data_IF_428783216323
#
_entry.id   IF_428783216323
#
_cell.length_a   1.000
_cell.length_b   1.000
_cell.length_c   1.000
_cell.angle_alpha   90.00
_cell.angle_beta   90.00
_cell.angle_gamma   90.00
#
_symmetry.space_group_name_H-M   'P 1'
#
loop_
_entity.id
_entity.type
_entity.pdbx_description
1 polymer ?
#
# COMPACT_ATOMS: atom_id res chain seq x y z
N UNK A 1 35.44 35.74 -36.40
CA UNK A 1 35.93 35.40 -35.27
C UNK A 1 34.32 36.34 -34.67
N UNK A 2 33.55 34.66 -34.26
CA UNK A 2 33.43 34.12 -33.23
C UNK A 2 31.94 34.73 -32.90
N UNK A 3 31.13 33.88 -33.19
CA UNK A 3 29.69 33.92 -32.47
C UNK A 3 29.72 32.81 -31.25
N UNK A 4 29.87 33.45 -29.98
CA UNK A 4 29.28 32.76 -28.62
C UNK A 4 27.71 32.43 -28.81
N UNK A 5 27.74 31.09 -29.02
CA UNK A 5 26.08 30.58 -28.96
C UNK A 5 26.34 29.84 -27.34
N UNK A 6 26.19 30.81 -26.26
CA UNK A 6 25.83 30.29 -25.13
C UNK A 6 24.91 29.04 -25.04
N UNK A 7 26.03 27.66 -25.07
CA UNK A 7 24.29 26.80 -24.92
C UNK A 7 23.69 26.70 -23.28
N UNK A 8 22.27 26.88 -24.09
CA UNK A 8 21.40 26.45 -22.66
C UNK A 8 21.44 25.36 -22.37
N UNK A 9 22.39 24.91 -21.07
CA UNK A 9 23.12 23.88 -20.34
C UNK A 9 21.48 23.71 -19.80
N UNK A 10 20.59 22.61 -19.65
CA UNK A 10 19.34 22.26 -19.09
C UNK A 10 19.47 21.67 -18.31
N UNK A 11 19.71 22.62 -16.43
CA UNK A 11 19.85 22.50 -15.18
C UNK A 11 19.45 20.77 -15.49
N UNK A 12 20.12 19.72 -14.61
CA UNK A 12 20.08 18.54 -14.13
C UNK A 12 18.60 18.65 -13.54
N UNK A 13 17.84 17.39 -14.00
CA UNK A 13 16.24 17.75 -13.61
C UNK A 13 16.61 16.93 -12.31
N UNK A 14 16.76 17.61 -11.01
CA UNK A 14 16.79 17.59 -9.93
C UNK A 14 15.82 16.63 -9.29
N UNK A 15 15.93 15.02 -9.39
CA UNK A 15 14.62 13.95 -9.06
C UNK A 15 14.35 14.18 -7.76
N UNK A 16 13.54 15.00 -7.28
CA UNK A 16 12.85 15.09 -5.95
C UNK A 16 12.09 13.74 -5.87
N UNK A 17 12.58 13.28 -4.90
CA UNK A 17 11.79 11.64 -4.15
C UNK A 17 10.10 12.04 -4.33
N UNK A 18 9.50 11.43 -4.72
CA UNK A 18 7.97 11.40 -4.70
C UNK A 18 7.40 11.03 -3.52
N UNK A 19 8.35 9.98 -3.02
CA UNK A 19 7.72 9.19 -1.81
C UNK A 19 8.92 9.41 -0.74
N UNK A 20 8.25 10.23 0.38
CA UNK A 20 8.77 10.70 1.56
C UNK A 20 8.55 9.71 2.91
N UNK A 21 9.11 8.90 2.78
CA UNK A 21 8.42 7.78 4.41
C UNK A 21 8.24 8.67 5.82
N UNK A 22 9.21 9.31 5.91
CA UNK A 22 9.30 9.90 6.67
C UNK A 22 8.05 11.10 7.12
N UNK A 23 7.33 11.31 6.16
CA UNK A 23 6.38 12.11 6.43
C UNK A 23 4.82 11.37 6.26
N UNK A 24 4.84 10.03 5.87
CA UNK A 24 3.54 8.92 6.21
C UNK A 24 3.43 8.92 7.27
N UNK A 25 2.07 8.72 8.02
CA UNK A 25 1.85 8.39 8.92
C UNK A 25 2.10 6.87 9.20
N UNK A 26 2.80 6.24 10.36
CA UNK A 26 3.27 4.84 10.65
C UNK A 26 1.64 4.51 10.86
N UNK A 27 1.53 3.19 10.56
CA UNK A 27 0.43 2.26 11.04
C UNK A 27 0.37 2.01 12.83
N UNK A 28 -0.74 1.89 12.90
CA UNK A 28 -1.09 1.88 14.91
C UNK A 28 -0.40 0.66 15.16
N UNK A 29 0.38 1.15 16.47
CA UNK A 29 0.53 -0.09 17.21
C UNK A 29 -0.61 -0.74 17.48
N UNK A 30 -0.38 -2.39 17.88
CA UNK A 30 -1.56 -3.36 18.17
C UNK A 30 -1.66 -3.07 19.53
N UNK A 31 -2.73 -2.66 20.09
CA UNK A 31 -3.38 -2.57 21.07
C UNK A 31 -3.54 -3.83 22.03
N UNK A 32 -2.16 -4.42 22.74
CA UNK A 32 -2.03 -5.17 23.68
C UNK A 32 -3.18 -5.58 24.63
N UNK A 33 -4.05 -4.44 24.96
CA UNK A 33 -4.29 -4.29 26.42
C UNK A 33 -5.79 -4.45 25.85
N UNK A 34 -6.14 -4.29 24.77
CA UNK A 34 -7.28 -4.63 24.33
C UNK A 34 -7.46 -5.96 23.20
N UNK A 35 -7.24 -7.04 23.85
CA UNK A 35 -7.65 -8.22 22.89
C UNK A 35 -6.69 -7.80 21.75
N UNK A 36 -4.94 -7.73 21.58
CA UNK A 36 -4.21 -7.51 20.66
C UNK A 36 -5.07 -6.90 19.38
N UNK A 37 -5.61 -5.70 18.99
CA UNK A 37 -6.60 -4.79 18.46
C UNK A 37 -5.76 -3.60 17.51
N UNK A 38 -6.34 -3.66 16.49
CA UNK A 38 -5.96 -2.17 16.04
C UNK A 38 -7.22 -0.78 15.50
N UNK A 39 -6.45 0.09 16.41
CA UNK A 39 -7.32 1.29 16.52
C UNK A 39 -8.35 1.68 14.50
N UNK A 40 -9.21 2.05 14.70
CA UNK A 40 -9.91 1.76 13.31
C UNK A 40 -9.24 3.27 12.81
N UNK A 41 -9.48 4.36 13.29
CA UNK A 41 -9.41 5.64 13.07
C UNK A 41 -7.82 6.03 12.69
N UNK A 42 -7.04 5.51 13.26
CA UNK A 42 -5.49 5.66 13.23
C UNK A 42 -5.20 4.59 11.80
N UNK A 43 -5.61 3.56 11.41
CA UNK A 43 -5.47 2.64 10.73
C UNK A 43 -6.22 3.39 9.27
N UNK A 44 -7.27 3.76 9.32
CA UNK A 44 -7.51 4.38 7.97
C UNK A 44 -6.63 5.61 7.88
N UNK A 45 -6.30 6.31 8.66
CA UNK A 45 -5.72 7.84 8.32
C UNK A 45 -4.25 7.07 7.77
N UNK A 46 -3.49 6.18 8.32
CA UNK A 46 -2.38 5.74 7.94
C UNK A 46 -2.65 4.84 6.09
N UNK A 47 -3.77 4.76 6.18
CA UNK A 47 -3.91 3.46 5.08
C UNK A 47 -4.05 4.69 3.82
N UNK A 48 -4.84 6.02 4.44
CA UNK A 48 -5.35 6.89 3.16
C UNK A 48 -3.19 7.49 2.46
N UNK A 49 -2.71 7.53 3.54
CA UNK A 49 -1.25 8.08 3.39
C UNK A 49 -0.34 7.11 2.35
N UNK A 50 -0.32 6.05 2.97
CA UNK A 50 0.38 5.44 1.88
C UNK A 50 -0.52 4.99 -0.01
N UNK A 51 -1.09 5.34 0.40
CA UNK A 51 -2.31 5.20 -1.02
C UNK A 51 -2.28 6.49 -1.75
N UNK A 52 -1.89 7.74 -1.00
CA UNK A 52 -1.61 8.83 -1.48
C UNK A 52 -0.28 8.90 -2.63
N UNK A 53 0.75 8.53 -1.38
CA UNK A 53 2.00 7.97 -1.98
C UNK A 53 1.97 7.41 -3.17
N UNK A 54 1.19 6.37 -3.57
CA UNK A 54 0.97 5.15 -4.69
C UNK A 54 0.66 6.35 -6.04
N UNK A 55 -0.41 7.64 -5.86
CA UNK A 55 0.01 8.60 -6.72
C UNK A 55 0.84 8.61 -7.81
N UNK A 56 1.78 8.45 -6.99
CA UNK A 56 3.39 8.47 -7.77
C UNK A 56 3.57 7.89 -8.26
N UNK A 57 2.96 6.72 -8.65
CA UNK A 57 3.78 5.60 -9.90
C UNK A 57 3.01 6.16 -11.11
N UNK A 58 2.07 6.88 -11.16
CA UNK A 58 1.46 7.31 -12.76
C UNK A 58 0.08 7.04 -12.79
N UNK A 59 -0.16 8.02 -13.91
CA UNK A 59 -2.14 7.76 -14.16
C UNK A 59 -2.57 6.80 -14.08
N UNK A 60 -1.59 5.62 -14.82
CA UNK A 60 -2.15 4.27 -15.35
C UNK A 60 -3.07 3.10 -13.86
N UNK A 61 -1.98 3.72 -12.54
CA UNK A 61 -2.36 3.31 -11.78
C UNK A 61 -3.67 3.75 -10.88
N UNK A 62 -4.27 4.87 -11.83
CA UNK A 62 -5.00 5.49 -10.74
C UNK A 62 -6.51 4.77 -10.78
N UNK A 63 -6.93 3.40 -11.68
CA UNK A 63 -7.73 2.58 -11.01
C UNK A 63 -7.41 1.70 -10.00
N UNK A 64 -6.38 1.73 -9.85
CA UNK A 64 -5.89 0.28 -8.71
C UNK A 64 -5.76 1.43 -7.06
N UNK A 65 -5.70 2.71 -7.55
CA UNK A 65 -5.68 3.40 -6.09
C UNK A 65 -6.76 4.20 -5.69
N UNK A 66 -7.90 4.28 -6.92
CA UNK A 66 -9.31 4.60 -6.75
C UNK A 66 -9.95 3.15 -6.12
N UNK A 67 -9.85 1.95 -6.23
CA UNK A 67 -10.45 0.63 -5.48
C UNK A 67 -9.95 1.22 -4.30
N UNK A 68 -8.55 0.97 -3.70
CA UNK A 68 -7.82 1.12 -2.63
C UNK A 68 -8.85 1.65 -1.69
N UNK A 69 -8.69 3.15 -2.25
CA UNK A 69 -9.70 4.50 -1.69
C UNK A 69 -11.28 3.86 -1.23
N UNK A 70 -11.89 3.10 -2.32
CA UNK A 70 -13.14 2.91 -2.08
C UNK A 70 -12.91 1.85 -0.73
N UNK A 71 -12.00 0.96 -0.77
CA UNK A 71 -12.26 -0.28 0.32
C UNK A 71 -11.86 0.71 1.77
N UNK A 72 -10.97 1.74 1.75
CA UNK A 72 -10.92 2.68 2.58
C UNK A 72 -11.88 2.95 3.19
N UNK A 73 -12.59 3.89 2.51
CA UNK A 73 -14.17 4.61 2.63
C UNK A 73 -15.23 3.92 3.13
N UNK A 74 -15.20 2.52 2.64
CA UNK A 74 -16.20 1.29 2.95
C UNK A 74 -15.66 1.69 4.94
N UNK A 75 -14.77 1.28 5.31
CA UNK A 75 -14.20 0.99 5.90
C UNK A 75 -14.43 2.59 7.26
N UNK A 76 -14.15 3.59 6.44
CA UNK A 76 -14.49 5.42 7.48
C UNK A 76 -16.33 4.90 7.51
N UNK A 77 -17.02 4.87 6.49
CA UNK A 77 -18.52 5.15 6.80
C UNK A 77 -18.64 4.14 7.41
N UNK A 78 -18.67 3.21 7.61
CA UNK A 78 -18.78 2.02 8.83
C UNK A 78 -18.23 2.51 9.96
N UNK A 79 -17.29 2.97 10.24
CA UNK A 79 -16.62 3.68 11.81
C UNK A 79 -17.75 4.54 12.35
N UNK A 80 -17.72 5.75 11.48
CA UNK A 80 -18.94 6.93 11.25
C UNK A 80 -19.85 6.98 11.55
N UNK A 81 -20.72 5.26 11.55
CA UNK A 81 -21.95 4.77 12.16
C UNK A 81 -22.28 4.67 13.69
N UNK A 82 -20.76 4.39 14.32
CA UNK A 82 -20.75 4.28 15.41
C UNK A 82 -19.38 4.00 15.59
N UNK A 83 -18.62 4.97 16.28
CA UNK A 83 -17.28 5.23 16.25
C UNK A 83 -16.88 4.26 17.59
N UNK A 84 -17.33 4.27 18.73
CA UNK A 84 -17.26 3.82 20.01
C UNK A 84 -17.35 2.03 19.44
N UNK A 85 -18.48 1.59 19.08
CA UNK A 85 -19.02 -0.07 18.77
C UNK A 85 -17.54 -0.53 17.46
N UNK A 86 -17.10 0.44 16.75
CA UNK A 86 -15.85 0.47 15.70
C UNK A 86 -14.84 0.75 15.87
N UNK A 87 -14.66 0.98 17.19
CA UNK A 87 -13.01 2.09 17.62
C UNK A 87 -11.84 0.54 17.11
N UNK A 88 -12.19 -0.13 17.12
CA UNK A 88 -11.02 -1.42 16.62
C UNK A 88 -11.68 -2.05 15.57
N UNK A 89 -10.81 -2.58 14.44
CA UNK A 89 -10.95 -3.36 13.01
C UNK A 89 -11.82 -4.33 13.41
N UNK A 90 -10.96 -5.15 14.47
CA UNK A 90 -11.62 -6.69 14.65
C UNK A 90 -12.93 -6.55 14.91
N UNK A 91 -13.28 -5.58 15.72
CA UNK A 91 -14.93 -5.54 16.10
C UNK A 91 -15.92 -5.08 15.00
N UNK A 92 -15.50 -4.29 14.18
CA UNK A 92 -15.85 -3.85 12.78
C UNK A 92 -15.91 -5.40 11.92
N UNK A 93 -15.40 -5.92 11.44
CA UNK A 93 -15.23 -7.05 10.63
C UNK A 93 -16.09 -8.12 11.31
N UNK A 94 -15.82 -8.11 12.44
CA UNK A 94 -17.12 -9.27 12.87
C UNK A 94 -18.07 -8.63 13.29
N UNK A 95 -18.47 -7.69 13.45
CA UNK A 95 -19.89 -7.45 13.12
C UNK A 95 -20.54 -7.38 11.86
N UNK A 96 -19.79 -6.72 10.94
CA UNK A 96 -19.81 -6.34 9.39
C UNK A 96 -20.17 -7.99 8.53
N UNK A 97 -19.17 -9.01 9.00
CA UNK A 97 -19.46 -10.44 8.50
C UNK A 97 -20.92 -11.00 9.26
N UNK A 98 -21.48 -10.82 10.55
CA UNK A 98 -22.13 -11.47 11.19
C UNK A 98 -24.00 -10.61 10.29
N UNK A 99 -23.64 -9.32 10.17
CA UNK A 99 -24.89 -8.81 9.62
C UNK A 99 -25.80 -8.57 8.27
N UNK A 100 -24.60 -8.90 7.79
CA UNK A 100 -24.92 -8.41 5.90
C UNK A 100 -25.07 -9.68 5.34
N UNK A 101 -26.17 -9.58 4.51
CA UNK A 101 -26.84 -10.87 3.67
C UNK A 101 -26.12 -10.53 2.20
N UNK A 102 -25.48 -9.47 1.61
CA UNK A 102 -25.20 -9.29 0.34
C UNK A 102 -23.32 -9.77 0.64
N UNK A 103 -23.46 -10.77 0.34
CA UNK A 103 -21.99 -11.59 -0.08
C UNK A 103 -21.59 -10.73 -1.31
N UNK A 104 -19.88 -10.28 -0.90
CA UNK A 104 -19.02 -9.74 -1.46
C UNK A 104 -19.36 -7.76 -2.26
N UNK A 105 -20.10 -7.27 -0.70
CA UNK A 105 -19.92 -6.17 -0.83
C UNK A 105 -19.95 -5.35 0.46
N UNK A 106 -19.47 -6.21 1.03
CA UNK A 106 -19.28 -5.83 2.49
C UNK A 106 -17.69 -5.49 2.90
N UNK A 107 -17.63 -4.45 4.40
CA UNK A 107 -16.46 -4.05 4.84
C UNK A 107 -15.13 -4.71 4.78
N UNK A 108 -16.05 -5.78 5.81
CA UNK A 108 -15.20 -7.25 5.99
C UNK A 108 -14.36 -7.96 4.24
N UNK A 109 -14.85 -7.38 3.25
CA UNK A 109 -14.48 -8.33 2.07
C UNK A 109 -13.72 -6.81 1.20
N UNK A 110 -14.15 -5.58 1.53
CA UNK A 110 -12.85 -4.56 0.91
C UNK A 110 -12.11 -4.41 1.80
N UNK A 111 -12.04 -4.69 3.06
CA UNK A 111 -10.89 -5.07 3.63
C UNK A 111 -10.22 -5.89 3.51
N UNK A 112 -10.38 -7.34 2.82
CA UNK A 112 -9.55 -8.48 2.66
C UNK A 112 -8.65 -7.82 1.38
N UNK A 113 -9.45 -7.20 0.36
CA UNK A 113 -8.92 -6.72 -0.73
C UNK A 113 -7.74 -5.57 -0.39
N UNK A 114 -7.91 -4.73 -0.08
CA UNK A 114 -7.44 -3.94 0.55
C UNK A 114 -5.87 -4.54 1.08
N UNK A 115 -5.77 -5.36 2.24
CA UNK A 115 -5.19 -6.42 2.91
C UNK A 115 -4.20 -6.52 2.02
N UNK A 116 -4.28 -7.36 0.51
CA UNK A 116 -4.09 -7.90 -0.62
C UNK A 116 -3.24 -6.87 -0.84
N UNK A 117 -3.90 -5.72 -1.15
CA UNK A 117 -2.95 -5.60 -2.54
C UNK A 117 -1.82 -3.94 -1.23
N UNK A 118 -2.33 -4.32 0.11
CA UNK A 118 -1.15 -3.76 1.14
C UNK A 118 0.18 -4.25 1.26
N UNK A 119 -0.34 -6.24 1.52
CA UNK A 119 0.63 -6.85 1.27
C UNK A 119 1.91 -6.85 0.42
N UNK A 120 1.13 -6.51 -0.87
CA UNK A 120 1.90 -6.27 -2.25
C UNK A 120 2.88 -5.46 -2.42
N UNK A 121 2.07 -4.03 -1.36
CA UNK A 121 3.13 -2.80 -1.33
C UNK A 121 4.29 -3.12 -0.22
N UNK A 122 3.84 -3.85 1.00
CA UNK A 122 5.14 -4.00 2.08
C UNK A 122 6.09 -4.87 1.64
N UNK A 123 5.92 -5.93 0.72
CA UNK A 123 6.83 -7.04 0.15
C UNK A 123 7.70 -6.38 -1.03
N UNK A 124 6.96 -5.67 -2.09
CA UNK A 124 7.99 -4.72 -2.96
C UNK A 124 8.85 -3.71 -1.80
N UNK A 125 8.22 -2.85 -1.52
CA UNK A 125 9.10 -2.26 -0.49
C UNK A 125 9.71 -2.49 0.40
N UNK A 126 9.95 -3.83 1.17
CA UNK A 126 10.99 -4.58 1.28
C UNK A 126 12.05 -5.12 1.04
N UNK A 127 11.11 -5.64 -0.61
CA UNK A 127 12.34 -6.23 -1.71
C UNK A 127 13.43 -5.16 -2.32
N UNK A 128 12.88 -3.62 -2.36
CA UNK A 128 13.43 -2.71 -2.06
C UNK A 128 14.28 -2.46 -1.33
N UNK A 129 14.40 -2.28 0.00
CA UNK A 129 15.07 -2.20 1.31
C UNK A 129 16.37 -2.97 1.25
N UNK A 130 16.12 -4.22 0.72
CA UNK A 130 16.79 -5.20 0.86
C UNK A 130 17.83 -5.50 -0.05
N UNK A 131 17.50 -5.18 -0.99
CA UNK A 131 18.58 -4.51 -2.60
C UNK A 131 19.52 -3.73 -2.70
N UNK A 132 21.01 -5.05 -1.94
CA UNK A 132 22.25 -4.15 -1.56
C UNK A 132 22.31 -2.76 -2.88
N UNK A 133 22.19 -3.92 -4.26
CA UNK A 133 22.64 -2.81 -5.53
C UNK A 133 22.02 -1.90 -6.16
N UNK A 134 21.19 -1.39 -5.15
CA UNK A 134 20.25 0.01 -5.10
C UNK A 134 19.81 0.56 -6.37
N UNK A 135 18.89 -0.96 -7.18
CA UNK A 135 19.28 -0.52 -9.01
C UNK A 135 18.02 0.05 -8.54
N UNK A 136 18.52 1.00 -10.29
CA UNK A 136 17.26 1.81 -10.52
C UNK A 136 16.20 1.43 -10.87
N UNK A 137 15.97 -0.09 -11.62
CA UNK A 137 15.13 -0.96 -11.92
C UNK A 137 14.31 -1.53 -11.02
N UNK A 138 13.15 -0.98 -10.52
CA UNK A 138 12.51 -1.49 -9.32
C UNK A 138 11.43 -2.63 -10.03
N UNK A 139 11.15 -2.18 -11.09
CA UNK A 139 9.82 -3.28 -11.83
C UNK A 139 9.97 -4.92 -11.29
N UNK A 140 10.99 -5.71 -11.28
CA UNK A 140 11.74 -6.79 -11.02
C UNK A 140 10.71 -7.19 -9.02
N UNK A 141 10.97 -6.09 -8.61
CA UNK A 141 10.32 -5.93 -7.16
C UNK A 141 8.87 -6.15 -7.36
N UNK A 142 8.72 -5.15 -7.79
CA UNK A 142 7.03 -4.84 -7.76
C UNK A 142 6.31 -6.40 -8.61
N UNK A 143 7.27 -7.07 -9.47
CA UNK A 143 6.64 -8.62 -9.95
C UNK A 143 6.64 -9.66 -8.84
N UNK A 144 7.44 -9.63 -8.20
CA UNK A 144 7.49 -10.77 -7.23
C UNK A 144 6.46 -10.70 -6.00
N UNK A 145 6.36 -9.34 -5.75
CA UNK A 145 5.34 -9.23 -4.65
C UNK A 145 3.94 -9.35 -5.48
N UNK A 146 3.87 -9.32 -6.44
CA UNK A 146 2.20 -9.03 -6.90
C UNK A 146 2.50 -10.93 -7.28
N UNK A 147 3.21 -11.47 -7.86
CA UNK A 147 3.61 -12.93 -7.65
C UNK A 147 3.03 -13.98 -6.37
N UNK A 148 3.55 -13.31 -5.37
CA UNK A 148 3.03 -13.26 -3.95
C UNK A 148 1.63 -13.68 -3.39
N UNK A 149 1.35 -12.11 -3.27
CA UNK A 149 0.54 -11.35 -2.45
C UNK A 149 -0.70 -11.54 -3.00
N UNK A 150 -1.01 -10.92 -4.81
CA UNK A 150 -2.40 -10.50 -5.12
C UNK A 150 -2.55 -11.42 -6.87
N UNK A 151 -1.29 -12.58 -7.29
CA UNK A 151 -2.00 -13.54 -8.47
C UNK A 151 -2.82 -14.24 -8.15
N UNK A 152 -2.40 -15.22 -7.02
CA UNK A 152 -3.10 -16.09 -6.69
C UNK A 152 -5.27 -15.86 -6.73
N UNK A 153 -5.26 -14.51 -6.51
CA UNK A 153 -6.61 -14.03 -6.18
C UNK A 153 -7.28 -13.11 -7.99
N UNK A 154 -6.42 -12.87 -8.31
CA UNK A 154 -7.09 -12.01 -9.84
C UNK A 154 -6.89 -13.16 -11.05
N UNK A 155 -8.06 -13.05 -11.83
CA UNK A 155 -8.55 -13.53 -12.68
C UNK A 155 -7.73 -13.33 -14.03
N UNK A 156 -8.14 -13.58 -15.10
CA UNK A 156 -7.62 -13.47 -16.12
C UNK A 156 -7.33 -11.96 -16.69
N UNK A 157 -8.23 -11.37 -16.66
CA UNK A 157 -8.36 -10.04 -17.22
C UNK A 157 -7.50 -8.67 -16.25
N UNK A 158 -7.91 -9.26 -15.21
CA UNK A 158 -6.99 -8.26 -13.44
C UNK A 158 -5.41 -8.68 -13.33
N UNK A 159 -4.74 -10.34 -14.08
CA UNK A 159 -4.00 -10.22 -14.55
C UNK A 159 -3.34 -9.66 -15.61
N UNK A 160 -4.16 -9.18 -16.70
CA UNK A 160 -3.44 -8.58 -17.92
C UNK A 160 -2.97 -7.37 -17.82
N UNK A 161 -3.89 -6.66 -17.00
CA UNK A 161 -3.87 -5.42 -16.73
C UNK A 161 -2.71 -5.23 -15.70
N UNK A 162 -2.31 -6.21 -14.58
CA UNK A 162 -0.97 -6.29 -14.44
C UNK A 162 0.50 -6.09 -14.99
N UNK A 163 0.25 -7.08 -16.26
CA UNK A 163 1.08 -6.98 -17.14
C UNK A 163 1.41 -5.96 -17.68
N UNK A 164 0.47 -5.44 -17.75
CA UNK A 164 0.60 -4.13 -18.70
C UNK A 164 1.57 -2.67 -17.86
N UNK A 165 0.60 -2.86 -16.56
CA UNK A 165 1.01 -1.55 -15.59
C UNK A 165 2.20 -1.64 -14.63
N UNK A 166 2.52 -2.81 -14.91
CA UNK A 166 3.79 -2.86 -14.20
C UNK A 166 5.16 -2.31 -14.70
N UNK A 167 5.25 -2.12 -15.73
CA UNK A 167 5.55 -1.90 -16.81
C UNK A 167 6.48 -0.41 -17.26
N UNK A 168 5.23 0.46 -16.89
CA UNK A 168 5.21 1.92 -16.01
C UNK A 168 5.67 2.17 -14.92
N UNK A 169 5.98 1.16 -13.95
CA UNK A 169 6.43 2.14 -12.50
C UNK A 169 7.62 2.60 -13.00
N UNK A 170 7.81 3.81 -12.25
CA UNK A 170 8.46 4.63 -12.24
C UNK A 170 9.77 4.07 -11.62
N UNK A 171 11.02 4.84 -11.87
CA UNK A 171 12.68 4.31 -11.55
C UNK A 171 12.89 4.54 -9.56
N UNK A 172 13.85 4.03 -9.18
CA UNK A 172 13.88 4.24 -7.88
C UNK A 172 14.41 5.54 -7.39
N UNK A 173 14.59 5.77 -8.27
CA UNK A 173 15.66 7.68 -7.95
C UNK A 173 14.24 8.69 -8.17
N UNK A 174 13.65 8.18 -9.09
CA UNK A 174 12.08 8.85 -9.21
C UNK A 174 11.31 8.41 -8.09
N UNK A 175 11.19 7.27 -7.40
CA UNK A 175 10.38 7.06 -6.39
C UNK A 175 10.99 7.86 -5.12
N UNK A 176 12.24 7.14 -4.88
CA UNK A 176 13.18 7.67 -3.44
C UNK A 176 13.92 9.10 -3.54
N UNK A 177 14.21 9.88 -4.66
CA UNK A 177 15.21 10.79 -4.82
C UNK A 177 16.30 10.48 -5.41
N UNK A 178 17.55 11.16 -4.99
CA UNK A 178 18.86 11.13 -5.30
C UNK A 178 19.42 10.21 -4.63
N UNK A 179 20.78 9.79 -4.74
CA UNK A 179 21.15 8.62 -3.94
C UNK A 179 21.78 9.09 -2.16
N UNK A 180 21.82 10.36 -1.78
CA UNK A 180 21.56 10.97 -0.60
C UNK A 180 19.80 10.97 -0.47
N UNK A 181 19.30 11.31 -0.91
CA UNK A 181 18.05 11.20 -0.39
C UNK A 181 17.17 10.01 -0.10
N UNK A 182 17.65 8.79 -1.32
CA UNK A 182 17.49 7.40 -1.16
C UNK A 182 17.38 7.02 0.47
N UNK A 183 19.08 6.90 0.41
CA UNK A 183 19.78 6.41 1.71
C UNK A 183 19.02 6.92 3.39
N UNK A 184 18.36 8.58 3.52
CA UNK A 184 17.46 9.09 4.21
C UNK A 184 16.18 8.42 3.87
N UNK A 185 15.66 7.90 3.42
CA UNK A 185 14.24 7.49 2.62
C UNK A 185 14.19 5.90 2.97
N UNK A 186 15.45 5.16 2.67
CA UNK A 186 15.51 3.48 3.05
C UNK A 186 15.90 3.43 4.47
N UNK A 187 16.56 4.63 5.28
CA UNK A 187 16.02 4.56 6.98
C UNK A 187 14.55 3.91 7.28
N UNK A 188 13.71 5.37 6.47
CA UNK A 188 12.81 5.85 7.12
C UNK A 188 11.49 4.82 6.86
N UNK A 189 11.99 4.48 5.49
CA UNK A 189 11.22 2.82 5.11
C UNK A 189 11.34 1.69 5.92
N UNK A 190 12.27 1.27 6.63
CA UNK A 190 12.84 0.30 7.11
C UNK A 190 12.10 0.57 8.79
N UNK A 191 11.48 1.79 9.04
CA UNK A 191 10.64 2.11 10.21
C UNK A 191 9.24 1.97 10.31
N UNK A 192 8.92 2.55 9.24
CA UNK A 192 7.49 2.28 8.47
C UNK A 192 7.07 0.63 8.30
N UNK A 193 7.64 0.10 7.73
CA UNK A 193 7.52 -1.18 7.48
C UNK A 193 7.55 -2.05 8.51
N UNK A 194 7.90 -1.87 9.56
CA UNK A 194 8.00 -2.47 11.18
C UNK A 194 6.17 -2.55 11.29
N UNK A 195 5.72 -1.52 11.50
CA UNK A 195 4.20 -1.55 12.05
C UNK A 195 3.33 -1.80 11.29
N UNK A 196 3.64 -1.49 10.07
CA UNK A 196 2.86 -1.90 8.63
C UNK A 196 3.14 -3.65 8.61
N UNK A 197 3.94 -4.19 8.68
CA UNK A 197 4.08 -5.62 8.81
C UNK A 197 3.06 -5.71 9.60
N UNK A 198 3.37 -5.52 10.70
CA UNK A 198 2.55 -5.95 12.21
C UNK A 198 1.40 -6.01 11.68
N UNK A 199 0.59 -4.98 11.67
CA UNK A 199 -1.00 -4.82 11.23
C UNK A 199 -1.37 -5.64 9.91
N UNK A 200 -0.99 -5.78 8.95
CA UNK A 200 -0.77 -6.92 8.05
C UNK A 200 -0.65 -8.55 8.51
N UNK A 201 0.16 -8.77 9.19
CA UNK A 201 -0.05 -10.08 9.93
C UNK A 201 -1.05 -10.31 10.90
N UNK A 202 -0.90 -9.27 11.40
CA UNK A 202 -2.11 -9.39 12.55
C UNK A 202 -3.81 -9.70 11.95
N UNK A 203 -4.02 -8.71 10.94
CA UNK A 203 -4.75 -9.14 9.84
C UNK A 203 -5.10 -10.54 9.11
N UNK A 204 -3.93 -10.82 9.04
CA UNK A 204 -4.10 -12.24 8.49
C UNK A 204 -4.77 -13.21 8.94
N UNK A 205 -3.83 -13.46 10.65
CA UNK A 205 -3.90 -14.65 11.49
C UNK A 205 -5.52 -13.83 11.88
N UNK A 206 -6.16 -12.96 11.69
CA UNK A 206 -7.37 -12.74 12.34
C UNK A 206 -8.18 -13.01 11.27
N UNK A 207 -8.05 -12.92 9.66
CA UNK A 207 -8.85 -13.35 9.30
C UNK A 207 -9.04 -14.90 8.73
N UNK A 208 -7.70 -15.21 9.02
CA UNK A 208 -7.55 -16.71 9.37
C UNK A 208 -8.28 -17.84 10.08
N UNK A 209 -8.21 -16.69 11.76
CA UNK A 209 -9.28 -17.63 12.69
C UNK A 209 -10.39 -17.35 12.46
N UNK A 210 -10.71 -16.69 11.79
CA UNK A 210 -12.21 -16.22 11.78
C UNK A 210 -12.98 -17.00 10.02
N UNK A 211 -12.11 -17.10 9.60
CA UNK A 211 -12.81 -18.13 8.13
C UNK A 211 -13.28 -17.23 6.97
N UNK A 212 -12.01 -15.79 7.40
CA UNK A 212 -12.70 -14.98 6.66
C UNK A 212 -11.66 -14.16 5.32
N UNK A 213 -10.80 -15.81 4.85
CA UNK A 213 -10.10 -15.79 3.85
C UNK A 213 -11.15 -16.19 2.42
N UNK A 214 -11.47 -15.28 1.73
CA UNK A 214 -12.25 -15.90 0.87
C UNK A 214 -11.12 -16.10 -0.28
N UNK A 215 -11.13 -17.04 -1.11
CA UNK A 215 -10.31 -17.28 -2.34
C UNK A 215 -10.61 -17.04 -3.86
N UNK A 216 -12.06 -16.24 -4.00
CA UNK A 216 -12.39 -15.98 -4.94
C UNK A 216 -11.68 -15.11 -6.01
N UNK A 217 -11.74 -15.44 -7.39
CA UNK A 217 -10.73 -14.20 -7.77
C UNK A 217 -11.81 -13.31 -8.48
N UNK A 218 -11.11 -11.84 -8.70
CA UNK A 218 -11.69 -10.09 -8.91
C UNK A 218 -11.29 -10.92 -10.70
#
# INVERSE_FOLDING_TARGET
>A
MSGDSDANASEPDICEAKILFRQLKPFPVIDETNGNKIDTRHFIEASNQIIDAMGCFGKLFSPVVKDMRQNVQKVADKFKQNESLFMYLEDLILKDASGNDVPFDTVTDGLLWLKRAFEMLEMFFRNMLADETCSEQVKPHLREAYEVCLLPYHGFLAQKAFQLLHLYLPSRSSLLGTPETNADNLTALKEFLVLFRANLTHLNDFYTKHDLHRTYKA
#
